data_IF_822042549944
#
_entry.id   IF_822042549944
#
_cell.length_a   1.000
_cell.length_b   1.000
_cell.length_c   1.000
_cell.angle_alpha   90.00
_cell.angle_beta   90.00
_cell.angle_gamma   90.00
#
_symmetry.space_group_name_H-M   'P 1'
#
loop_
_entity.id
_entity.type
_entity.pdbx_description
1 polymer ?
#
# COMPACT_ATOMS: atom_id res chain seq x y z
N UNK A 1 -14.06 22.58 3.45
CA UNK A 1 -14.08 20.94 3.64
C UNK A 1 -12.40 20.85 4.34
N UNK A 2 -12.69 19.57 5.09
CA UNK A 2 -11.70 18.95 6.02
C UNK A 2 -10.56 18.65 5.44
N UNK A 3 -9.75 18.01 6.08
CA UNK A 3 -8.85 17.30 5.67
C UNK A 3 -9.00 15.74 5.30
N UNK A 4 -8.64 15.16 4.27
CA UNK A 4 -8.86 13.84 4.07
C UNK A 4 -8.64 12.80 4.90
N UNK A 5 -9.46 11.65 4.66
CA UNK A 5 -8.89 10.94 5.47
C UNK A 5 -7.81 9.74 4.59
N UNK A 6 -6.86 9.65 5.44
CA UNK A 6 -4.90 9.47 4.96
C UNK A 6 -5.20 7.46 5.52
N UNK A 7 -4.70 6.84 4.50
CA UNK A 7 -4.49 5.64 4.03
C UNK A 7 -3.16 5.11 4.04
N UNK A 8 -1.91 4.84 4.93
CA UNK A 8 -0.99 4.15 4.61
C UNK A 8 -0.74 3.20 4.27
N UNK A 9 -0.38 2.67 3.15
CA UNK A 9 -0.23 1.43 2.75
C UNK A 9 -1.46 0.73 1.75
N UNK A 10 -1.00 0.20 0.67
CA UNK A 10 -2.04 0.06 -0.96
C UNK A 10 -1.94 -1.30 -0.92
N UNK A 11 -2.29 -2.14 0.11
CA UNK A 11 -2.27 -3.58 0.42
C UNK A 11 -3.96 -3.79 0.49
N UNK A 12 -4.24 -5.38 1.49
CA UNK A 12 -5.27 -5.77 0.96
C UNK A 12 -6.22 -4.89 2.55
N UNK A 13 -5.79 -4.30 3.51
CA UNK A 13 -6.14 -3.79 4.62
C UNK A 13 -6.26 -2.53 4.32
N UNK A 14 -5.68 -1.88 3.34
CA UNK A 14 -5.83 -0.51 3.05
C UNK A 14 -7.02 -0.19 1.98
N UNK A 15 -6.89 -1.42 1.14
CA UNK A 15 -8.22 -1.08 -0.15
C UNK A 15 -9.17 -1.40 0.43
N UNK A 16 -9.04 -2.48 1.71
CA UNK A 16 -10.82 -2.36 2.54
C UNK A 16 -11.11 -1.31 3.17
N UNK A 17 -10.32 -0.76 3.76
CA UNK A 17 -10.94 0.32 4.68
C UNK A 17 -11.16 1.45 3.76
N UNK A 18 -10.77 1.67 2.72
CA UNK A 18 -10.97 2.96 1.51
C UNK A 18 -12.41 1.96 0.95
N UNK A 19 -12.90 1.12 0.46
CA UNK A 19 -13.77 0.42 0.11
C UNK A 19 -14.81 0.58 0.83
N UNK A 20 -14.68 0.31 2.18
CA UNK A 20 -15.94 0.85 3.52
C UNK A 20 -16.45 1.69 3.68
N UNK A 21 -15.11 2.90 3.84
CA UNK A 21 -15.23 4.24 3.87
C UNK A 21 -16.18 4.54 2.77
N UNK A 22 -15.76 4.59 1.61
CA UNK A 22 -16.48 4.72 0.29
C UNK A 22 -17.88 4.27 0.21
N UNK A 23 -17.98 3.38 0.47
CA UNK A 23 -19.80 2.61 0.98
C UNK A 23 -20.40 3.75 1.68
N UNK A 24 -19.59 3.75 3.00
CA UNK A 24 -20.45 5.11 4.25
C UNK A 24 -20.71 5.84 3.82
N UNK A 25 -19.82 6.91 2.72
CA UNK A 25 -19.45 8.11 2.30
C UNK A 25 -19.22 8.29 1.16
N UNK A 26 -19.88 8.66 0.31
CA UNK A 26 -19.75 8.60 -0.75
C UNK A 26 -18.41 10.00 -1.12
N UNK A 27 -18.67 10.74 -0.72
CA UNK A 27 -18.06 12.46 -0.85
C UNK A 27 -16.81 12.76 0.11
N UNK A 28 -16.59 11.68 0.80
CA UNK A 28 -15.19 12.11 1.56
C UNK A 28 -14.35 12.09 1.44
N UNK A 29 -12.73 12.96 0.88
CA UNK A 29 -11.74 12.89 0.58
C UNK A 29 -11.16 11.56 1.64
N UNK A 30 -10.51 10.46 0.08
CA UNK A 30 -9.51 10.06 0.76
C UNK A 30 -8.05 10.28 0.19
N UNK A 31 -6.90 10.21 1.00
CA UNK A 31 -5.56 9.74 0.41
C UNK A 31 -5.30 8.73 0.50
N UNK A 32 -4.80 7.85 -0.19
CA UNK A 32 -3.64 6.45 0.05
C UNK A 32 -2.45 7.02 -0.78
N UNK A 33 -1.34 6.60 0.22
CA UNK A 33 0.05 6.36 0.73
C UNK A 33 0.96 5.40 0.07
N UNK A 34 1.18 5.06 -0.84
CA UNK A 34 1.88 3.32 -0.94
C UNK A 34 3.38 3.82 -1.51
N UNK A 35 4.14 3.06 -0.64
CA UNK A 35 5.73 3.17 -0.53
C UNK A 35 6.11 2.04 -2.11
N UNK A 36 4.98 1.10 -2.73
CA UNK A 36 5.13 0.81 -3.98
C UNK A 36 4.23 1.19 -5.50
N UNK A 37 4.08 0.50 -6.38
CA UNK A 37 3.31 1.34 -7.18
C UNK A 37 1.60 1.14 -7.09
N UNK A 38 1.16 0.81 -5.58
CA UNK A 38 0.05 1.14 -5.08
C UNK A 38 -1.34 0.69 -5.81
N UNK A 39 -0.92 -0.42 -7.05
CA UNK A 39 -2.17 -1.56 -7.95
C UNK A 39 -2.45 -2.57 -6.97
N UNK A 40 -3.37 -2.45 -6.85
CA UNK A 40 -4.53 -3.64 -6.01
C UNK A 40 -4.47 -5.08 -6.28
N UNK A 41 -3.51 -5.76 -5.72
CA UNK A 41 -2.94 -7.47 -5.15
C UNK A 41 -3.48 -8.26 -3.97
N UNK A 42 -3.53 -9.18 -4.26
CA UNK A 42 -3.22 -10.52 -3.37
C UNK A 42 -2.12 -10.58 -2.66
N UNK A 43 -1.44 -10.36 -1.96
CA UNK A 43 0.10 -11.02 -1.02
C UNK A 43 0.06 -12.51 -1.04
N UNK A 44 -0.88 -13.32 -0.41
CA UNK A 44 -1.21 -14.64 -0.77
C UNK A 44 -0.68 -15.07 -2.16
N UNK A 45 -1.31 -14.48 -2.84
CA UNK A 45 -1.01 -14.86 -4.41
C UNK A 45 0.06 -15.22 -5.47
N UNK A 46 1.05 -14.38 -4.58
CA UNK A 46 2.25 -14.29 -5.07
C UNK A 46 2.99 -16.13 -5.44
N UNK A 47 2.84 -16.41 -3.80
CA UNK A 47 3.46 -18.17 -3.59
C UNK A 47 2.71 -18.61 -4.61
N UNK A 48 1.90 -18.86 -5.10
CA UNK A 48 1.08 -19.60 -5.67
C UNK A 48 1.18 -19.23 -7.67
N UNK A 49 1.83 -17.77 -7.67
CA UNK A 49 1.63 -17.40 -9.42
C UNK A 49 2.73 -18.59 -10.10
N UNK A 50 4.04 -19.48 -9.59
CA UNK A 50 4.33 -20.26 -10.62
C UNK A 50 3.52 -20.97 -10.93
N UNK A 51 3.35 -22.23 -9.48
CA UNK A 51 2.55 -23.20 -10.09
C UNK A 51 0.91 -23.14 -10.82
N UNK A 52 0.60 -21.78 -11.09
CA UNK A 52 -0.75 -21.45 -11.92
C UNK A 52 -0.10 -20.93 -13.07
N UNK A 53 0.66 -20.18 -13.27
CA UNK A 53 1.56 -19.68 -14.78
C UNK A 53 1.22 -18.16 -14.74
N UNK A 54 0.74 -17.93 -13.67
CA UNK A 54 0.86 -16.37 -13.59
C UNK A 54 1.66 -15.66 -13.41
N UNK A 55 2.16 -14.34 -14.60
CA UNK A 55 3.11 -13.29 -14.34
C UNK A 55 2.60 -12.02 -13.23
N UNK A 56 3.72 -11.38 -12.54
CA UNK A 56 3.25 -10.37 -12.24
C UNK A 56 2.09 -9.15 -12.32
N UNK A 57 2.13 -9.46 -13.55
CA UNK A 57 0.67 -8.46 -14.97
C UNK A 57 -0.53 -9.33 -14.45
N UNK A 58 -0.66 -10.19 -14.22
CA UNK A 58 -1.50 -11.24 -14.43
C UNK A 58 -2.31 -11.33 -12.77
N UNK A 59 -1.57 -11.26 -11.67
CA UNK A 59 -1.53 -11.17 -10.06
C UNK A 59 -2.84 -9.91 -9.89
N UNK A 60 -2.25 -8.84 -10.63
CA UNK A 60 -2.86 -7.28 -10.72
C UNK A 60 -3.88 -7.38 -10.95
N UNK A 61 -4.90 -7.00 -9.60
CA UNK A 61 -6.52 -6.96 -9.59
C UNK A 61 -7.11 -5.34 -10.51
N UNK A 62 -5.61 -4.38 -10.06
CA UNK A 62 -6.06 -3.27 -11.05
C UNK A 62 -5.08 -2.47 -10.14
N UNK A 63 -4.16 -1.63 -11.57
CA UNK A 63 -3.63 -0.83 -11.43
C UNK A 63 -4.12 0.43 -10.19
N UNK A 64 -2.67 1.57 -9.71
CA UNK A 64 -3.50 2.58 -9.04
C UNK A 64 -4.32 3.20 -9.87
N UNK A 65 -3.96 3.91 -11.22
CA UNK A 65 -4.76 4.63 -11.80
C UNK A 65 -6.61 4.06 -11.55
N UNK A 66 -6.13 2.98 -12.05
CA UNK A 66 -7.63 2.13 -12.00
C UNK A 66 -8.56 2.22 -10.49
N UNK A 67 -7.77 1.73 -9.46
CA UNK A 67 -8.16 2.00 -8.22
C UNK A 67 -8.61 3.43 -8.25
N UNK A 68 -7.54 4.41 -8.12
CA UNK A 68 -7.97 5.84 -7.47
C UNK A 68 -9.25 6.22 -8.46
N UNK A 69 -9.70 5.71 -9.73
CA UNK A 69 -10.81 6.12 -10.23
C UNK A 69 -12.11 5.57 -10.21
N UNK A 70 -12.02 3.96 -10.05
CA UNK A 70 -13.20 3.32 -9.21
C UNK A 70 -13.51 3.72 -8.17
N UNK A 71 -12.58 3.78 -7.28
CA UNK A 71 -13.13 4.33 -5.74
C UNK A 71 -13.37 5.71 -5.53
N UNK A 72 -12.35 6.51 -6.42
CA UNK A 72 -12.95 8.31 -6.15
C UNK A 72 -12.06 8.54 -4.86
N UNK A 73 -10.62 8.32 -5.21
CA UNK A 73 -9.42 8.24 -3.94
C UNK A 73 -8.57 9.22 -4.69
N UNK A 74 -7.41 9.71 -4.45
CA UNK A 74 -5.77 9.93 -4.55
C UNK A 74 -5.40 9.01 -3.67
N UNK A 75 -4.71 8.26 -5.13
CA UNK A 75 -3.23 7.49 -4.93
C UNK A 75 -2.15 7.78 -4.95
N UNK A 76 -1.14 8.51 -4.11
CA UNK A 76 0.18 8.35 -4.03
C UNK A 76 1.32 7.22 -4.50
N UNK A 77 1.45 6.78 -5.19
CA UNK A 77 2.64 5.23 -5.50
C UNK A 77 3.93 6.05 -5.41
N UNK A 78 4.72 5.50 -4.86
CA UNK A 78 6.25 5.18 -4.62
C UNK A 78 6.22 6.21 -3.65
N UNK A 79 5.74 6.71 -2.82
CA UNK A 79 5.81 7.74 -1.90
C UNK A 79 5.87 6.95 -0.53
N UNK A 80 6.77 6.76 0.45
CA UNK A 80 7.14 6.39 1.64
C UNK A 80 6.87 7.75 2.51
N UNK A 81 6.43 7.31 3.44
CA UNK A 81 5.90 8.37 4.77
C UNK A 81 7.04 7.96 6.30
N UNK A 82 7.61 8.76 6.66
CA UNK A 82 9.01 8.46 7.04
C UNK A 82 8.23 9.14 8.78
N UNK A 83 7.54 9.97 9.07
CA UNK A 83 6.87 10.55 10.27
C UNK A 83 5.61 10.89 10.09
N UNK A 84 5.10 10.49 11.30
CA UNK A 84 3.49 11.24 12.36
C UNK A 84 4.06 12.28 13.42
N UNK A 85 3.23 13.28 12.80
CA UNK A 85 3.17 14.37 13.15
C UNK A 85 1.47 14.60 13.96
N UNK A 86 1.42 13.61 15.23
CA UNK A 86 0.25 13.62 15.78
C UNK A 86 -0.50 15.00 16.03
N UNK A 87 0.22 15.36 16.98
CA UNK A 87 -0.41 17.22 17.37
C UNK A 87 -0.77 17.76 16.40
N UNK A 88 0.37 17.69 15.12
CA UNK A 88 0.20 18.47 13.81
C UNK A 88 -0.81 18.22 12.42
N UNK A 89 -1.54 16.68 12.63
CA UNK A 89 -2.32 16.17 12.23
C UNK A 89 -1.59 15.86 10.72
N UNK A 90 -0.52 15.55 10.84
CA UNK A 90 0.54 15.21 9.21
C UNK A 90 1.28 14.07 9.32
N UNK A 91 1.07 13.27 8.11
CA UNK A 91 2.52 12.45 8.14
C UNK A 91 3.20 13.57 6.88
N UNK A 92 4.51 13.37 7.33
CA UNK A 92 6.06 13.42 6.22
C UNK A 92 6.82 12.55 5.50
N UNK A 93 6.53 13.06 4.39
CA UNK A 93 7.27 12.01 3.16
C UNK A 93 8.25 11.63 3.12
N UNK A 94 9.01 11.10 2.70
CA UNK A 94 10.78 10.92 3.00
C UNK A 94 11.47 12.33 2.03
N UNK A 95 10.82 12.90 1.03
CA UNK A 95 11.04 14.15 0.51
C UNK A 95 11.29 15.59 1.33
N UNK A 96 10.37 15.06 2.15
CA UNK A 96 9.78 16.80 2.95
C UNK A 96 8.51 16.50 2.81
N UNK A 97 7.62 16.50 2.18
CA UNK A 97 6.08 17.06 1.88
C UNK A 97 5.40 16.02 2.83
N UNK A 98 4.55 17.04 3.89
CA UNK A 98 3.42 16.91 4.87
C UNK A 98 2.05 16.79 3.75
N UNK A 99 1.44 15.87 4.53
CA UNK A 99 -0.09 15.76 3.99
C UNK A 99 -1.02 15.70 5.22
N UNK A 100 -1.70 16.51 5.07
CA UNK A 100 -2.46 16.52 6.68
C UNK A 100 -3.60 16.16 6.35
N UNK A 101 -4.38 15.20 7.53
CA UNK A 101 -5.31 14.16 7.64
C UNK A 101 -6.42 15.21 8.59
N UNK A 102 -7.68 14.66 8.12
CA UNK A 102 -8.54 14.29 9.45
C UNK A 102 -8.54 13.00 10.26
N UNK A 103 -7.96 11.96 9.60
CA UNK A 103 -8.15 10.68 10.41
C UNK A 103 -6.64 9.61 9.39
N UNK A 104 -6.06 9.42 9.96
CA UNK A 104 -5.08 8.94 9.59
C UNK A 104 -5.42 6.76 10.50
N UNK A 105 -5.15 6.56 8.71
CA UNK A 105 -5.59 4.67 8.91
C UNK A 105 -3.83 4.30 8.38
N UNK A 106 -3.12 3.03 9.35
CA UNK A 106 -1.67 2.62 9.02
C UNK A 106 -2.53 1.37 9.23
N UNK A 107 -1.64 0.70 7.25
CA UNK A 107 -2.11 -0.54 6.76
C UNK A 107 -0.62 -0.80 5.78
N UNK A 108 0.19 -0.73 7.32
CA UNK A 108 1.60 -0.86 6.46
C UNK A 108 2.13 -2.33 6.03
N UNK A 109 1.48 -3.39 6.53
CA UNK A 109 1.52 -4.63 6.23
C UNK A 109 3.22 -5.13 7.22
N UNK A 110 3.49 -5.90 6.47
CA UNK A 110 4.55 -6.74 6.97
C UNK A 110 5.95 -6.67 5.94
N UNK A 111 7.17 -6.76 6.73
CA UNK A 111 8.24 -7.30 5.81
C UNK A 111 8.85 -8.64 6.05
N UNK A 112 8.88 -9.59 4.88
CA UNK A 112 10.15 -10.72 5.21
C UNK A 112 10.82 -10.46 6.94
N UNK A 113 10.97 -11.80 7.43
CA UNK A 113 12.12 -11.94 8.31
C UNK A 113 13.40 -12.69 7.65
N UNK A 114 14.34 -11.59 7.78
CA UNK A 114 15.53 -12.82 7.49
C UNK A 114 15.87 -13.52 8.38
N UNK A 115 15.95 -14.88 8.03
CA UNK A 115 16.57 -16.17 9.09
C UNK A 115 17.85 -16.39 9.00
N UNK A 116 18.34 -16.49 10.04
CA UNK A 116 19.83 -16.24 10.10
C UNK A 116 20.74 -17.39 10.04
N UNK A 117 20.44 -18.18 8.15
CA UNK A 117 20.76 -19.30 7.60
C UNK A 117 22.33 -19.27 7.67
N UNK A 118 23.07 -20.25 7.39
CA UNK A 118 24.41 -20.61 7.13
C UNK A 118 24.97 -21.27 6.08
N UNK A 119 25.71 -20.92 5.31
CA UNK A 119 25.80 -21.55 4.08
C UNK A 119 26.33 -20.50 2.86
N UNK A 120 27.07 -21.36 1.90
CA UNK A 120 27.43 -20.83 0.81
C UNK A 120 26.39 -19.69 -0.43
N UNK A 121 25.39 -20.71 -0.08
CA UNK A 121 24.39 -20.35 -0.97
C UNK A 121 22.91 -19.70 -0.41
N UNK A 122 23.56 -18.49 0.98
CA UNK A 122 22.74 -17.53 1.15
C UNK A 122 22.15 -16.10 0.51
N UNK A 123 23.65 -15.92 -0.46
CA UNK A 123 23.00 -14.69 -1.25
C UNK A 123 22.34 -15.50 -2.49
N UNK A 124 22.21 -16.62 -2.81
CA UNK A 124 21.22 -16.47 -3.92
C UNK A 124 19.55 -16.87 -3.37
N UNK A 125 19.43 -16.84 -2.08
CA UNK A 125 18.01 -16.88 -1.23
C UNK A 125 17.09 -15.45 -1.49
N UNK A 126 15.98 -16.12 -2.20
CA UNK A 126 15.07 -14.82 -2.81
C UNK A 126 14.07 -15.02 -1.62
N UNK A 127 13.18 -14.15 -1.88
CA UNK A 127 12.16 -13.47 -0.63
C UNK A 127 10.91 -13.30 -1.96
N UNK A 128 9.84 -13.68 -1.74
CA UNK A 128 8.75 -12.84 -2.30
C UNK A 128 8.09 -12.37 -1.20
N UNK A 129 7.70 -10.80 -1.46
CA UNK A 129 6.60 -10.02 -0.65
C UNK A 129 5.90 -8.80 -1.54
N UNK A 130 6.05 -8.93 -2.39
CA UNK A 130 5.89 -7.83 -3.52
C UNK A 130 5.91 -8.03 -5.09
N UNK A 131 5.13 -7.41 -5.67
CA UNK A 131 4.85 -7.35 -7.35
C UNK A 131 6.47 -6.79 -7.59
N UNK A 132 7.68 -6.17 -6.71
CA UNK A 132 9.02 -5.43 -7.09
C UNK A 132 9.94 -5.54 -7.09
#
# INVERSE_FOLDING_TARGET
MGNPVVIVGSGLAGYAVARELRKLNAEIPIVMISADHGGFYSKPMLSNALSTGRTPESILNGDAVQMASQLKIIIRPHCRVVAIDEPGYAVTLVDGEKIFYDRLVLALGADQVRLPLLGDGIEKILTINDLD
#
